data_IF_663778914868
#
_entry.id   IF_663778914868
#
_cell.length_a   1.000
_cell.length_b   1.000
_cell.length_c   1.000
_cell.angle_alpha   90.00
_cell.angle_beta   90.00
_cell.angle_gamma   90.00
#
_symmetry.space_group_name_H-M   'P 1'
#
loop_
_entity.id
_entity.type
_entity.pdbx_description
1 polymer ?
#
# COMPACT_ATOMS: atom_id res chain seq x y z
N UNK A 1 -3.64 -21.91 -39.67
CA UNK A 1 -4.01 -20.77 -39.95
C UNK A 1 -4.33 -20.38 -38.34
N UNK A 2 -2.99 -19.00 -38.09
CA UNK A 2 -3.31 -18.72 -36.61
C UNK A 2 -4.25 -17.53 -36.09
N UNK A 3 -4.85 -18.10 -35.30
CA UNK A 3 -6.02 -17.81 -34.39
C UNK A 3 -5.62 -16.10 -34.27
N UNK A 4 -5.86 -15.04 -34.71
CA UNK A 4 -5.78 -13.83 -34.42
C UNK A 4 -6.39 -13.27 -33.18
N UNK A 5 -5.89 -13.35 -31.77
CA UNK A 5 -6.38 -13.12 -30.83
C UNK A 5 -6.08 -11.58 -31.09
N UNK A 6 -6.86 -10.26 -30.86
CA UNK A 6 -7.04 -9.29 -31.22
C UNK A 6 -6.75 -8.42 -29.81
N UNK A 7 -5.74 -8.05 -30.04
CA UNK A 7 -4.93 -7.21 -28.77
C UNK A 7 -6.44 -6.50 -28.28
N UNK A 8 -6.63 -6.40 -26.64
CA UNK A 8 -7.90 -5.15 -26.58
C UNK A 8 -7.47 -3.60 -26.78
N UNK A 9 -8.07 -2.92 -26.75
CA UNK A 9 -8.21 -1.79 -27.28
C UNK A 9 -7.59 -1.06 -26.11
N UNK A 10 -6.91 0.20 -25.69
CA UNK A 10 -7.11 0.92 -24.30
C UNK A 10 -8.30 1.19 -23.93
N UNK A 11 -9.20 1.45 -24.81
CA UNK A 11 -10.52 1.51 -23.88
C UNK A 11 -11.54 0.45 -23.10
N UNK A 12 -10.84 -0.80 -23.31
CA UNK A 12 -11.48 -1.81 -23.67
C UNK A 12 -11.28 -2.59 -21.70
N UNK A 13 -10.27 -1.87 -20.76
CA UNK A 13 -9.81 -2.02 -19.96
C UNK A 13 -11.00 -1.40 -18.89
N UNK A 14 -12.28 -1.15 -18.82
CA UNK A 14 -12.65 -0.94 -17.79
C UNK A 14 -14.18 -1.93 -17.58
N UNK A 15 -13.66 -2.98 -16.81
CA UNK A 15 -14.72 -3.63 -16.31
C UNK A 15 -14.28 -3.82 -14.67
N UNK A 16 -13.13 -3.64 -14.30
CA UNK A 16 -12.66 -4.04 -12.82
C UNK A 16 -13.11 -2.64 -11.90
N UNK A 17 -13.56 -1.52 -12.65
CA UNK A 17 -13.85 -0.30 -11.83
C UNK A 17 -15.23 0.29 -10.89
N UNK A 18 -16.47 -1.08 -11.01
CA UNK A 18 -17.66 -1.32 -10.58
C UNK A 18 -17.58 -2.23 -9.66
N UNK A 19 -17.43 -1.76 -8.21
CA UNK A 19 -18.19 -2.49 -7.10
C UNK A 19 -19.27 -2.67 -7.67
N UNK A 20 -19.08 -4.77 -7.88
CA UNK A 20 -20.17 -5.58 -8.20
C UNK A 20 -20.22 -7.19 -7.90
N UNK A 21 -20.23 -6.70 -6.33
CA UNK A 21 -20.43 -8.22 -4.99
C UNK A 21 -21.00 -9.18 -6.19
N UNK A 22 -22.35 -9.06 -6.73
CA UNK A 22 -23.06 -10.09 -6.99
C UNK A 22 -22.64 -10.45 -8.38
N UNK A 23 -21.83 -9.63 -9.45
CA UNK A 23 -21.23 -10.76 -10.40
C UNK A 23 -20.43 -11.45 -10.45
N UNK A 24 -19.28 -11.52 -9.06
CA UNK A 24 -18.06 -12.41 -9.07
C UNK A 24 -18.90 -13.95 -8.06
N UNK A 25 -20.00 -14.25 -7.57
CA UNK A 25 -20.40 -15.07 -6.59
C UNK A 25 -20.42 -16.62 -8.53
N UNK A 26 -21.24 -16.50 -9.14
CA UNK A 26 -20.58 -17.27 -10.25
C UNK A 26 -19.33 -17.88 -10.85
N UNK A 27 -18.61 -16.94 -10.93
CA UNK A 27 -17.10 -16.85 -11.82
C UNK A 27 -15.79 -16.85 -10.43
N UNK A 28 -16.00 -16.91 -9.09
CA UNK A 28 -14.80 -16.59 -8.14
C UNK A 28 -14.29 -17.55 -8.50
N UNK A 29 -14.74 -18.90 -8.20
CA UNK A 29 -13.51 -20.39 -8.46
C UNK A 29 -12.98 -20.31 -9.60
N UNK A 30 -13.63 -19.90 -10.83
CA UNK A 30 -12.69 -19.81 -12.31
C UNK A 30 -11.21 -18.55 -11.99
N UNK A 31 -12.05 -17.70 -11.72
CA UNK A 31 -11.19 -16.50 -11.42
C UNK A 31 -9.49 -16.89 -10.42
N UNK A 32 -10.11 -17.14 -9.29
CA UNK A 32 -9.26 -17.71 -8.36
C UNK A 32 -8.18 -18.54 -9.16
N UNK A 33 -8.74 -19.31 -9.90
CA UNK A 33 -7.64 -21.10 -10.62
C UNK A 33 -6.88 -20.20 -11.77
N UNK A 34 -7.36 -19.66 -12.62
CA UNK A 34 -6.55 -17.99 -13.48
C UNK A 34 -5.71 -17.71 -13.33
N UNK A 35 -5.68 -16.91 -12.05
CA UNK A 35 -5.05 -16.26 -11.34
C UNK A 35 -3.91 -16.97 -10.65
N UNK A 36 -4.42 -18.01 -10.10
CA UNK A 36 -2.96 -18.75 -9.62
C UNK A 36 -2.30 -19.35 -10.76
N UNK A 37 -3.13 -19.67 -11.74
CA UNK A 37 -2.55 -20.11 -13.17
C UNK A 37 -1.71 -19.34 -13.59
N UNK A 38 -1.52 -18.01 -13.66
CA UNK A 38 -0.66 -16.94 -13.94
C UNK A 38 0.81 -15.98 -13.14
N UNK A 39 0.11 -16.93 -11.84
CA UNK A 39 1.52 -16.69 -10.40
C UNK A 39 2.21 -18.05 -10.78
N UNK A 40 1.96 -19.03 -11.17
CA UNK A 40 2.71 -19.86 -11.24
C UNK A 40 3.64 -20.30 -12.27
N UNK A 41 3.10 -20.15 -13.45
CA UNK A 41 3.15 -20.11 -15.09
C UNK A 41 3.34 -19.23 -16.12
N UNK A 42 2.69 -17.98 -15.66
CA UNK A 42 2.78 -16.97 -16.16
C UNK A 42 4.15 -15.94 -16.63
N UNK A 43 4.51 -15.37 -17.69
CA UNK A 43 5.41 -14.41 -17.88
C UNK A 43 5.67 -13.49 -16.65
N UNK A 44 6.82 -12.67 -16.77
CA UNK A 44 6.94 -11.83 -15.54
C UNK A 44 5.69 -10.61 -15.87
N UNK A 45 5.27 -10.28 -16.78
CA UNK A 45 4.21 -9.17 -17.00
C UNK A 45 2.83 -9.73 -16.23
N UNK A 46 2.78 -11.07 -16.64
CA UNK A 46 1.26 -11.75 -16.43
C UNK A 46 1.33 -12.59 -14.99
N UNK A 47 2.75 -12.07 -14.13
CA UNK A 47 2.60 -12.53 -12.54
C UNK A 47 2.40 -11.43 -12.02
N UNK A 48 3.00 -9.89 -12.92
CA UNK A 48 2.59 -9.15 -11.67
C UNK A 48 1.33 -8.48 -12.04
N UNK A 49 0.41 -8.56 -13.20
CA UNK A 49 -1.12 -8.58 -13.43
C UNK A 49 -1.44 -9.59 -12.17
N UNK A 50 -1.21 -10.44 -12.38
CA UNK A 50 -2.16 -11.50 -11.40
C UNK A 50 -1.86 -11.49 -10.17
N UNK A 51 -0.36 -10.44 -9.10
CA UNK A 51 -0.37 -10.11 -8.18
C UNK A 51 -1.46 -9.29 -7.85
N UNK A 52 -1.47 -8.06 -9.12
CA UNK A 52 -2.41 -6.90 -9.27
C UNK A 52 -3.87 -7.10 -9.07
N UNK A 53 -4.01 -8.09 -9.07
CA UNK A 53 -5.34 -8.66 -9.23
C UNK A 53 -5.83 -9.24 -7.79
N UNK A 54 -4.90 -9.76 -7.28
CA UNK A 54 -5.41 -9.83 -5.68
C UNK A 54 -5.83 -9.32 -4.72
N UNK A 55 -5.31 -8.63 -4.39
CA UNK A 55 -5.99 -7.42 -3.91
C UNK A 55 -7.61 -7.00 -4.25
N UNK A 56 -7.47 -6.72 -5.38
CA UNK A 56 -8.61 -6.27 -6.38
C UNK A 56 -10.09 -7.54 -5.89
N UNK A 57 -9.29 -8.55 -6.07
CA UNK A 57 -10.74 -9.87 -5.44
C UNK A 57 -10.82 -9.97 -4.50
N UNK A 58 -10.20 -9.72 -3.25
CA UNK A 58 -10.30 -9.67 -1.99
C UNK A 58 -10.86 -8.69 -1.64
N UNK A 59 -11.17 -7.46 -2.50
CA UNK A 59 -11.52 -6.45 -1.97
C UNK A 59 -13.29 -6.31 -2.42
N UNK A 60 -13.41 -7.23 -3.65
CA UNK A 60 -14.52 -7.84 -3.94
C UNK A 60 -15.49 -8.50 -3.65
N UNK A 61 -14.52 -9.40 -2.80
CA UNK A 61 -15.64 -10.38 -1.94
C UNK A 61 -16.80 -10.07 -0.96
N UNK A 62 -17.61 -10.68 -0.77
CA UNK A 62 -18.37 -10.33 -0.38
C UNK A 62 -18.65 -10.71 1.35
N UNK A 63 -18.00 -11.78 1.61
CA UNK A 63 -18.21 -11.94 2.89
C UNK A 63 -16.72 -12.09 3.46
N UNK A 64 -16.40 -12.32 4.82
CA UNK A 64 -15.00 -12.33 5.78
C UNK A 64 -14.41 -13.86 5.45
N UNK A 65 -15.40 -14.49 5.18
CA UNK A 65 -14.97 -15.72 5.16
C UNK A 65 -14.55 -15.94 3.51
N UNK A 66 -14.75 -14.90 2.28
CA UNK A 66 -14.00 -15.23 1.31
C UNK A 66 -13.27 -14.95 1.13
N UNK A 67 -12.51 -14.00 1.91
CA UNK A 67 -11.25 -12.90 2.05
C UNK A 67 -10.56 -13.81 2.73
N UNK A 68 -10.97 -14.80 3.43
CA UNK A 68 -10.02 -15.64 4.49
C UNK A 68 -9.74 -16.93 3.45
N UNK A 69 -10.60 -17.63 2.78
CA UNK A 69 -10.84 -18.08 1.54
C UNK A 69 -9.40 -17.92 0.76
N UNK A 70 -9.84 -16.54 0.06
CA UNK A 70 -8.71 -16.11 -0.82
C UNK A 70 -7.28 -15.78 0.06
N UNK A 71 -7.13 -15.54 0.68
CA UNK A 71 -6.06 -15.05 2.12
C UNK A 71 -5.43 -16.83 2.33
N UNK A 72 -6.21 -17.30 2.20
CA UNK A 72 -5.64 -19.17 2.68
C UNK A 72 -4.94 -19.61 1.26
N UNK A 73 -5.74 -19.39 0.49
CA UNK A 73 -5.92 -19.68 -1.01
C UNK A 73 -4.10 -19.11 -1.89
N UNK A 74 -4.34 -17.84 -1.37
CA UNK A 74 -2.98 -17.13 -2.02
C UNK A 74 -1.75 -17.04 -1.14
N UNK A 75 -2.20 -17.19 0.19
CA UNK A 75 -0.88 -17.02 1.01
C UNK A 75 0.15 -17.68 0.66
N UNK A 76 -0.16 -19.66 0.70
CA UNK A 76 1.29 -19.92 0.06
C UNK A 76 1.82 -19.33 -1.28
N UNK A 77 1.70 -19.14 -2.04
CA UNK A 77 1.65 -18.43 -3.42
C UNK A 77 2.52 -17.15 -3.30
N UNK A 78 2.14 -16.30 -2.32
CA UNK A 78 2.83 -15.08 -2.33
C UNK A 78 3.96 -15.26 -0.96
N UNK A 79 3.48 -15.99 -0.33
CA UNK A 79 4.90 -16.44 0.35
C UNK A 79 5.56 -17.00 -0.12
N UNK A 80 5.47 -18.17 -1.08
CA UNK A 80 6.60 -18.12 -2.18
C UNK A 80 7.39 -17.47 -3.02
N UNK A 81 6.80 -16.15 -3.53
CA UNK A 81 7.12 -15.59 -4.19
C UNK A 81 8.06 -14.48 -3.07
N UNK A 82 7.65 -14.07 -2.16
CA UNK A 82 8.16 -13.27 -1.35
C UNK A 82 9.30 -13.99 -0.80
N UNK A 83 9.01 -15.42 -0.27
CA UNK A 83 10.38 -15.89 -0.04
C UNK A 83 11.68 -15.88 -1.12
N UNK A 84 10.96 -16.51 -2.52
CA UNK A 84 11.73 -16.31 -3.29
C UNK A 84 12.63 -14.79 -3.68
N UNK A 85 12.18 -13.77 -3.54
CA UNK A 85 12.22 -12.74 -3.52
C UNK A 85 12.56 -12.11 -2.25
N UNK A 86 12.76 -12.76 -1.43
CA UNK A 86 13.64 -12.82 0.19
C UNK A 86 14.95 -13.71 0.08
N UNK A 87 14.92 -14.74 -0.72
CA UNK A 87 15.85 -15.05 -1.12
C UNK A 87 17.22 -15.03 -1.69
N UNK A 88 16.25 -13.92 -2.91
CA UNK A 88 17.14 -12.92 -3.89
C UNK A 88 18.16 -11.93 -2.68
N UNK A 89 16.80 -11.41 -1.71
CA UNK A 89 16.81 -10.12 -1.19
C UNK A 89 18.15 -10.69 0.23
N UNK A 90 18.28 -11.78 0.80
CA UNK A 90 18.61 -12.56 1.91
C UNK A 90 19.91 -12.51 1.63
N UNK A 91 20.34 -12.81 0.08
CA UNK A 91 21.79 -12.90 -0.14
C UNK A 91 22.54 -11.40 0.35
N UNK A 92 21.82 -10.50 1.13
CA UNK A 92 21.79 -9.53 1.57
C UNK A 92 20.32 -8.96 2.93
N UNK A 93 20.40 -9.57 3.79
CA UNK A 93 19.34 -9.57 5.16
C UNK A 93 18.39 -8.78 4.70
N UNK A 94 17.40 -9.29 5.23
CA UNK A 94 16.07 -8.35 5.63
C UNK A 94 16.32 -6.64 6.00
N UNK A 95 16.19 -5.51 5.10
CA UNK A 95 15.94 -4.20 5.24
C UNK A 95 16.02 -3.77 6.62
N UNK A 96 17.21 -3.64 7.66
CA UNK A 96 17.01 -3.12 8.80
C UNK A 96 16.68 -1.63 8.91
N UNK A 97 16.41 -1.10 9.94
CA UNK A 97 16.16 -0.12 10.18
C UNK A 97 17.21 1.07 9.74
N UNK A 98 18.29 0.32 10.18
CA UNK A 98 19.74 0.91 9.85
C UNK A 98 19.97 1.09 8.02
N UNK A 99 19.26 0.35 7.93
CA UNK A 99 19.47 0.04 5.86
C UNK A 99 18.55 0.92 5.43
N UNK A 100 17.58 1.42 6.21
CA UNK A 100 16.45 2.62 5.84
C UNK A 100 17.20 3.83 6.06
N UNK A 101 17.53 3.83 7.12
CA UNK A 101 18.22 5.03 7.30
C UNK A 101 19.42 5.58 6.37
N UNK A 102 20.44 4.28 5.63
CA UNK A 102 21.31 4.76 4.72
C UNK A 102 20.47 5.30 3.43
N UNK A 103 19.28 4.76 3.22
CA UNK A 103 18.42 5.18 2.05
C UNK A 103 17.97 6.62 2.03
N UNK A 104 18.00 6.97 2.99
CA UNK A 104 17.78 8.80 3.32
C UNK A 104 19.11 9.50 2.41
N UNK A 105 20.22 9.11 1.97
CA UNK A 105 21.29 9.74 1.26
C UNK A 105 21.18 9.22 0.16
N UNK A 106 19.66 8.70 -0.31
CA UNK A 106 19.74 8.26 -1.88
C UNK A 106 19.98 9.37 -3.05
N UNK A 107 20.05 9.59 -3.85
CA UNK A 107 19.95 10.54 -5.42
C UNK A 107 18.30 10.41 -5.74
N UNK A 108 17.58 9.34 -5.01
CA UNK A 108 16.56 9.14 -5.95
C UNK A 108 15.62 9.95 -4.93
N UNK A 109 14.71 10.72 -5.27
CA UNK A 109 13.58 11.43 -3.87
C UNK A 109 12.13 10.35 -3.67
N UNK A 110 12.03 9.34 -4.49
CA UNK A 110 11.64 8.43 -4.23
C UNK A 110 11.31 7.14 -3.12
N UNK A 111 13.24 6.90 -3.22
CA UNK A 111 13.92 5.92 -2.18
C UNK A 111 13.65 6.76 -1.05
N UNK A 112 14.20 8.17 -0.84
CA UNK A 112 14.33 8.96 0.14
C UNK A 112 12.91 8.99 0.97
N UNK A 113 11.72 9.34 0.68
CA UNK A 113 10.61 9.66 0.60
C UNK A 113 10.36 8.24 1.23
N UNK A 114 10.20 7.47 0.30
CA UNK A 114 9.76 5.82 1.20
C UNK A 114 10.48 5.27 1.82
N UNK A 115 11.64 5.61 1.94
CA UNK A 115 12.71 4.99 3.31
C UNK A 115 12.51 5.95 4.51
N UNK A 116 11.82 7.64 4.62
CA UNK A 116 11.28 8.09 5.54
C UNK A 116 9.74 7.42 6.38
N UNK A 117 9.16 7.81 5.23
CA UNK A 117 7.41 7.10 5.50
C UNK A 117 7.68 5.93 6.21
N UNK A 118 8.64 4.70 5.43
CA UNK A 118 8.66 3.56 6.40
C UNK A 118 9.26 3.66 7.90
N UNK A 119 10.40 4.38 7.79
CA UNK A 119 11.03 4.67 9.08
C UNK A 119 9.91 4.77 10.20
N UNK A 120 9.37 6.03 10.09
CA UNK A 120 7.92 6.47 10.88
C UNK A 120 6.94 6.09 11.63
N UNK A 121 6.67 4.74 10.10
CA UNK A 121 5.48 3.86 10.28
C UNK A 121 5.92 2.61 10.77
N UNK A 122 7.34 1.92 10.87
CA UNK A 122 8.55 1.69 11.75
C UNK A 122 8.06 1.72 13.11
N UNK A 123 8.64 2.77 13.65
CA UNK A 123 8.51 3.39 15.16
C UNK A 123 7.18 3.39 15.10
N UNK A 124 5.86 3.86 14.35
CA UNK A 124 4.50 4.09 15.03
C UNK A 124 4.00 2.13 15.45
N UNK A 125 4.32 1.70 15.02
CA UNK A 125 3.76 0.10 15.02
C UNK A 125 5.03 -0.64 16.02
N UNK A 126 6.50 -0.13 16.13
CA UNK A 126 7.32 -1.16 16.78
C UNK A 126 7.27 -0.26 18.44
N UNK A 127 7.68 0.89 18.44
CA UNK A 127 7.33 1.31 19.67
C UNK A 127 5.81 1.24 20.53
N UNK A 128 4.86 0.44 20.18
CA UNK A 128 3.97 -0.54 20.45
C UNK A 128 4.29 -1.83 21.39
N UNK A 129 5.22 -2.68 21.44
CA UNK A 129 5.89 -3.37 21.74
C UNK A 129 7.06 -3.23 22.52
N UNK A 130 8.33 -2.12 21.94
CA UNK A 130 9.24 -2.15 22.18
C UNK A 130 9.67 -0.57 22.04
N UNK A 131 9.62 0.08 23.46
CA UNK A 131 9.44 1.56 23.99
C UNK A 131 11.19 1.97 23.45
N UNK A 132 12.30 0.98 23.41
CA UNK A 132 13.50 1.19 23.07
C UNK A 132 13.80 1.30 21.89
N UNK A 133 12.69 0.76 20.59
CA UNK A 133 13.23 1.08 19.51
C UNK A 133 13.75 1.96 18.59
N UNK A 134 14.30 2.26 17.93
CA UNK A 134 15.59 3.03 17.23
C UNK A 134 15.90 3.68 18.58
N UNK A 135 15.65 3.77 19.64
CA UNK A 135 16.66 5.16 20.75
C UNK A 135 18.00 5.21 20.59
N UNK A 136 18.85 4.23 20.39
CA UNK A 136 20.40 4.87 20.28
C UNK A 136 20.01 5.38 18.72
N UNK A 137 19.71 5.20 17.71
CA UNK A 137 19.96 5.75 16.43
C UNK A 137 19.29 6.91 16.12
N UNK A 138 18.00 7.10 16.91
CA UNK A 138 17.09 8.26 16.48
C UNK A 138 18.21 9.96 16.75
N UNK A 139 19.44 10.08 17.62
CA UNK A 139 19.50 11.65 17.25
C UNK A 139 20.01 11.50 15.51
N UNK A 140 20.45 10.30 15.69
CA UNK A 140 21.85 10.63 13.79
C UNK A 140 20.02 10.43 12.74
N UNK A 141 18.88 10.00 13.32
CA UNK A 141 17.63 9.69 12.08
C UNK A 141 17.78 11.54 12.26
N UNK A 142 17.31 11.72 13.32
CA UNK A 142 16.58 13.37 13.55
C UNK A 142 17.44 14.17 12.76
N UNK A 143 18.75 14.03 12.63
CA UNK A 143 19.60 15.34 11.95
C UNK A 143 19.54 14.99 10.69
N UNK A 144 19.38 14.05 10.31
CA UNK A 144 19.65 13.38 8.63
C UNK A 144 18.29 14.33 8.17
N UNK A 145 16.81 13.96 8.89
CA UNK A 145 15.71 14.04 8.68
C UNK A 145 15.13 15.07 8.47
N UNK A 146 15.82 15.84 9.50
CA UNK A 146 15.92 17.88 9.28
C UNK A 146 16.65 18.78 8.66
N UNK A 147 17.65 18.12 8.10
CA UNK A 147 18.33 18.53 6.90
C UNK A 147 17.37 18.22 5.34
N UNK A 148 17.22 16.89 5.66
CA UNK A 148 15.78 16.58 4.16
C UNK A 148 14.62 17.35 4.24
N UNK A 149 14.17 18.26 5.23
CA UNK A 149 12.84 18.75 5.68
C UNK A 149 13.06 20.32 5.24
N UNK A 150 14.59 20.65 5.05
CA UNK A 150 15.14 21.95 4.65
C UNK A 150 15.63 21.79 2.97
N UNK A 151 16.85 21.04 2.79
CA UNK A 151 17.74 20.95 2.22
C UNK A 151 16.83 20.40 0.73
N UNK A 152 16.94 20.88 -0.43
CA UNK A 152 16.81 20.51 -1.85
C UNK A 152 18.06 20.17 -2.20
N UNK A 153 17.91 18.62 -2.78
CA UNK A 153 19.49 17.63 -3.67
C UNK A 153 19.29 18.38 -4.72
N UNK A 154 20.55 18.43 -4.98
CA UNK A 154 20.74 19.29 -6.36
C UNK A 154 20.29 18.65 -7.55
N UNK A 155 19.45 18.86 -8.64
CA UNK A 155 19.14 18.94 -9.60
C UNK A 155 17.82 18.67 -9.29
N UNK A 156 17.25 18.40 -8.24
CA UNK A 156 15.38 18.38 -8.47
C UNK A 156 14.74 19.01 -8.55
N UNK A 157 13.70 18.75 -9.38
CA UNK A 157 12.67 19.80 -9.61
C UNK A 157 11.71 20.18 -8.73
N UNK A 158 10.87 21.46 -9.23
CA UNK A 158 9.95 21.96 -8.35
C UNK A 158 9.50 21.46 -7.36
N UNK A 159 8.64 20.15 -8.05
CA UNK A 159 7.29 19.75 -7.23
C UNK A 159 8.43 18.64 -6.52
N UNK A 160 9.60 18.16 -6.85
CA UNK A 160 10.12 17.15 -6.15
C UNK A 160 10.52 17.80 -4.75
N UNK A 161 11.38 19.15 -5.04
CA UNK A 161 11.49 19.52 -3.51
C UNK A 161 10.55 20.14 -2.67
N UNK A 162 9.15 20.03 -3.13
CA UNK A 162 8.20 20.73 -2.86
C UNK A 162 7.32 19.10 -1.85
N UNK A 163 7.52 17.92 -2.51
CA UNK A 163 7.32 16.61 -2.20
C UNK A 163 7.99 16.88 -0.81
N UNK A 164 9.23 16.75 -0.88
CA UNK A 164 10.82 15.98 -0.10
C UNK A 164 10.11 17.16 1.35
N UNK A 165 9.95 18.08 1.45
CA UNK A 165 9.96 18.80 2.45
C UNK A 165 8.86 18.73 2.87
N UNK A 166 7.83 18.55 2.51
CA UNK A 166 6.22 18.24 2.99
C UNK A 166 6.62 16.79 4.05
N UNK A 167 6.93 15.89 3.44
CA UNK A 167 7.31 14.26 3.71
C UNK A 167 8.42 14.24 4.87
N UNK A 168 9.30 15.60 5.10
CA UNK A 168 10.14 15.17 5.83
C UNK A 168 9.93 16.36 6.75
N UNK A 169 8.94 17.34 7.03
CA UNK A 169 8.49 17.93 8.06
C UNK A 169 7.53 17.31 8.67
N UNK A 170 6.57 16.65 7.98
CA UNK A 170 5.67 15.20 8.81
C UNK A 170 6.71 14.13 9.64
N UNK A 171 7.31 13.79 8.38
CA UNK A 171 7.98 12.97 9.53
C UNK A 171 9.33 13.44 10.56
N UNK A 172 9.64 14.33 10.45
CA UNK A 172 10.83 14.69 11.42
C UNK A 172 9.60 15.47 12.94
N UNK A 173 8.23 16.19 12.76
CA UNK A 173 7.39 16.42 13.71
C UNK A 173 6.71 14.96 14.07
N UNK A 174 6.86 14.31 13.72
CA UNK A 174 5.89 12.70 14.24
C UNK A 174 7.69 12.23 15.05
N UNK A 175 8.59 12.26 15.02
CA UNK A 175 9.92 11.55 15.99
C UNK A 175 10.49 12.43 16.68
N UNK A 176 10.42 13.95 16.64
CA UNK A 176 10.16 14.63 17.74
C UNK A 176 9.10 14.88 18.50
N UNK A 177 8.18 15.19 18.23
CA UNK A 177 6.94 15.21 19.13
C UNK A 177 5.93 14.09 19.01
N UNK A 178 5.85 13.17 18.70
CA UNK A 178 4.67 12.46 18.03
C UNK A 178 3.70 12.66 17.57
N UNK A 179 3.41 13.57 17.07
CA UNK A 179 2.79 14.37 16.27
C UNK A 179 2.30 13.78 14.49
N UNK A 180 1.03 13.07 14.29
CA UNK A 180 1.07 12.24 13.28
C UNK A 180 0.06 13.95 12.48
N UNK A 181 0.61 13.91 11.24
CA UNK A 181 -0.32 14.55 9.81
C UNK A 181 -1.77 14.22 10.28
N UNK A 182 -2.77 14.97 10.36
CA UNK A 182 -4.07 14.64 10.12
C UNK A 182 -4.63 14.90 8.31
N UNK A 183 -5.14 14.21 7.67
CA UNK A 183 -5.67 14.06 6.23
C UNK A 183 -7.29 14.49 6.92
N UNK A 184 -8.29 14.74 6.36
CA UNK A 184 -10.05 14.30 6.05
C UNK A 184 -10.19 14.49 4.66
N UNK A 185 -10.76 13.35 4.50
CA UNK A 185 -11.05 12.65 3.38
C UNK A 185 -12.17 12.74 2.91
N UNK A 186 -12.98 14.03 2.13
CA UNK A 186 -14.90 13.82 2.37
C UNK A 186 -15.17 12.74 1.07
N UNK A 187 -15.71 11.86 1.32
CA UNK A 187 -16.74 10.97 0.25
C UNK A 187 -18.25 11.04 0.82
N UNK A 188 -19.50 10.95 0.11
CA UNK A 188 -21.05 10.94 0.18
C UNK A 188 -20.60 12.39 1.24
N UNK A 189 -21.36 11.53 2.31
CA UNK A 189 -21.55 12.48 3.23
C UNK A 189 -20.96 11.78 4.43
N UNK A 190 -19.82 11.61 4.48
CA UNK A 190 -18.67 10.86 5.62
C UNK A 190 -17.66 11.14 5.48
N UNK A 191 -16.74 11.33 6.28
CA UNK A 191 -15.29 11.85 5.96
C UNK A 191 -14.28 10.42 7.07
N UNK A 192 -13.58 10.53 6.29
CA UNK A 192 -12.26 9.31 6.90
C UNK A 192 -11.27 10.54 7.35
N UNK A 193 -11.04 10.50 8.44
CA UNK A 193 -10.03 10.42 9.35
C UNK A 193 -8.85 9.74 8.92
N UNK A 194 -7.37 10.17 8.91
CA UNK A 194 -6.30 9.97 8.88
C UNK A 194 -5.18 10.52 9.65
N UNK A 195 -5.05 9.85 10.54
CA UNK A 195 -4.53 10.11 12.24
C UNK A 195 -3.28 9.36 12.51
N UNK A 196 -2.93 8.33 11.63
CA UNK A 196 -1.72 7.48 12.13
C UNK A 196 -1.35 7.14 10.82
N UNK A 197 0.15 7.17 10.68
CA UNK A 197 1.06 6.57 9.59
C UNK A 197 0.45 5.08 9.12
N UNK A 198 0.49 4.32 9.95
CA UNK A 198 -0.85 2.80 9.59
C UNK A 198 -1.75 3.56 8.40
N UNK A 199 -2.39 4.32 8.86
CA UNK A 199 -3.94 4.62 8.32
C UNK A 199 -3.49 5.45 7.37
N UNK A 200 -2.66 6.09 7.34
CA UNK A 200 -2.16 6.58 5.64
C UNK A 200 -1.82 5.63 4.82
N UNK A 201 -0.75 4.94 5.16
CA UNK A 201 -0.62 3.94 4.19
C UNK A 201 -1.57 2.99 3.75
N UNK A 202 -2.61 2.64 4.79
CA UNK A 202 -4.01 2.00 3.86
C UNK A 202 -4.47 2.42 3.25
N UNK A 203 -4.84 3.30 2.96
CA UNK A 203 -5.22 4.23 1.96
C UNK A 203 -4.79 4.53 1.38
N UNK A 204 -3.55 5.11 1.07
CA UNK A 204 -2.58 4.56 -0.24
C UNK A 204 -2.54 3.69 -1.10
N UNK A 205 -2.40 2.60 0.03
CA UNK A 205 -2.26 1.32 -0.88
C UNK A 205 -3.72 1.58 -1.42
N UNK A 206 -4.62 1.25 -0.91
CA UNK A 206 -6.27 1.42 -1.59
C UNK A 206 -6.31 2.48 -2.73
N UNK A 207 -5.96 3.18 -2.16
CA UNK A 207 -5.99 4.61 -3.51
C UNK A 207 -5.57 4.18 -5.00
N UNK A 208 -4.10 3.23 -4.87
CA UNK A 208 -3.31 3.08 -5.44
C UNK A 208 -3.62 1.98 -6.26
N UNK A 209 -4.64 1.11 -5.66
CA UNK A 209 -5.25 -0.23 -6.03
C UNK A 209 -6.34 0.03 -7.03
N UNK A 210 -7.59 0.89 -6.39
CA UNK A 210 -8.96 0.99 -6.41
C UNK A 210 -8.92 2.54 -6.80
N UNK A 211 -7.89 3.48 -7.29
CA UNK A 211 -8.29 4.59 -8.23
C UNK A 211 -9.48 5.21 -7.96
N UNK A 212 -10.05 5.92 -8.83
CA UNK A 212 -11.26 6.77 -8.89
C UNK A 212 -12.20 5.51 -7.84
N UNK A 213 -12.36 4.16 -8.26
CA UNK A 213 -13.27 3.60 -7.50
C UNK A 213 -13.80 3.26 -6.19
N UNK A 214 -12.83 3.75 -5.66
CA UNK A 214 -12.37 4.15 -4.11
C UNK A 214 -13.13 4.54 -3.48
N UNK A 215 -13.73 5.79 -3.45
CA UNK A 215 -15.12 6.35 -3.06
C UNK A 215 -16.20 5.67 -2.76
N UNK A 216 -16.52 4.83 -3.89
CA UNK A 216 -17.72 3.50 -3.65
C UNK A 216 -17.26 2.14 -2.81
N UNK A 217 -16.32 2.45 -2.51
CA UNK A 217 -15.78 1.05 -1.47
C UNK A 217 -15.81 1.82 -0.12
N UNK A 218 -14.99 2.84 0.05
CA UNK A 218 -15.38 3.52 1.09
C UNK A 218 -16.82 3.46 1.79
N UNK A 219 -17.90 3.64 0.77
CA UNK A 219 -19.21 4.02 1.55
C UNK A 219 -19.57 2.39 1.74
N UNK A 220 -19.64 1.54 0.50
CA UNK A 220 -20.39 0.41 0.72
C UNK A 220 -19.68 -0.74 1.08
N UNK A 221 -18.20 -0.64 1.17
CA UNK A 221 -17.35 -2.08 1.32
C UNK A 221 -17.00 -2.35 2.47
N UNK A 222 -17.75 -3.91 3.08
CA UNK A 222 -17.51 -3.76 4.71
C UNK A 222 -16.05 -3.71 4.96
N UNK A 223 -15.17 -4.61 4.13
CA UNK A 223 -14.12 -4.89 4.25
C UNK A 223 -12.97 -3.37 4.64
N UNK A 224 -12.88 -2.65 3.36
CA UNK A 224 -12.40 -1.42 3.05
C UNK A 224 -12.91 -0.58 4.28
N UNK A 225 -13.98 -0.30 4.93
CA UNK A 225 -14.47 0.32 6.14
C UNK A 225 -13.99 0.00 7.58
N UNK A 226 -13.69 -1.32 7.33
CA UNK A 226 -13.11 -2.02 8.82
C UNK A 226 -11.46 -1.78 8.52
N UNK A 227 -10.93 -2.04 7.54
CA UNK A 227 -9.59 -2.12 7.26
C UNK A 227 -8.87 -0.09 7.62
N UNK A 228 -10.41 0.72 7.26
CA UNK A 228 -9.96 2.10 7.57
C UNK A 228 -10.86 2.36 8.81
N UNK A 229 -11.35 1.84 9.58
CA UNK A 229 -11.64 1.96 11.42
C UNK A 229 -13.07 3.08 10.77
N UNK A 230 -13.56 2.73 9.63
CA UNK A 230 -14.76 4.07 9.37
C UNK A 230 -15.99 3.64 9.88
N UNK A 231 -16.33 2.54 10.91
CA UNK A 231 -17.47 1.38 11.60
C UNK A 231 -18.20 1.27 10.39
N UNK A 232 -19.77 0.77 10.61
CA UNK A 232 -20.74 0.63 9.48
C UNK A 232 -21.22 1.56 9.17
N UNK A 233 -21.79 1.69 7.72
CA UNK A 233 -22.30 2.80 7.63
C UNK A 233 -23.74 3.43 7.98
N UNK A 234 -23.96 4.32 8.84
CA UNK A 234 -25.08 4.26 9.08
C UNK A 234 -26.33 4.69 8.48
N UNK A 235 -27.17 3.81 8.49
CA UNK A 235 -28.39 3.50 7.40
C UNK A 235 -29.15 4.45 8.10
N UNK A 236 -30.04 5.81 8.28
CA UNK A 236 -30.89 6.13 9.39
C UNK A 236 -32.41 5.20 8.91
N UNK A 237 -32.59 4.65 9.85
CA UNK A 237 -33.96 4.21 9.90
C UNK A 237 -34.83 5.03 10.29
#
# INVERSE_FOLDING_TARGET
MPRNRKKPSPGDSQPIQRYCPGSLAGRKMSLVESVKRSLRKGNEEERLWAVSVIPLLALQSETCADVLELVETFKPVMIGILTDILEHVKSANLLSPRDLMAMLDSSHLDVRTASGETLALMHELLCQHDSSFLQEDLPDLLNTVRKLSTDAYRFQGKRGRKLQRITFRDVLLYLQEGVVPEMRIKFGDETLLLNSWMMHRRYDCLKDVLGMALNVHLEKNALVRDLLKLGLKWIGL
#
